data_IF_418840423419
#
_entry.id   IF_418840423419
#
_cell.length_a   1.000
_cell.length_b   1.000
_cell.length_c   1.000
_cell.angle_alpha   90.00
_cell.angle_beta   90.00
_cell.angle_gamma   90.00
#
_symmetry.space_group_name_H-M   'P 1'
#
loop_
_entity.id
_entity.type
_entity.pdbx_description
1 polymer ?
#
# COMPACT_ATOMS: atom_id res chain seq x y z
N UNK A 1 6.43 4.42 -4.58
CA UNK A 1 6.49 5.40 -3.84
C UNK A 1 6.59 6.66 -5.06
N UNK A 2 7.55 6.96 -5.46
CA UNK A 2 7.84 8.09 -6.43
C UNK A 2 6.94 8.18 -7.44
N UNK A 3 6.13 7.22 -8.30
CA UNK A 3 5.23 7.15 -9.17
C UNK A 3 4.01 7.78 -8.76
N UNK A 4 4.01 7.47 -7.41
CA UNK A 4 2.28 6.97 -6.44
C UNK A 4 2.16 8.63 -6.64
N UNK A 5 3.55 9.04 -5.94
CA UNK A 5 3.37 10.58 -5.14
C UNK A 5 3.27 11.60 -6.78
N UNK A 6 3.82 11.35 -7.75
CA UNK A 6 4.00 11.95 -8.83
C UNK A 6 2.34 12.35 -9.46
N UNK A 7 1.87 10.95 -9.47
CA UNK A 7 0.31 10.94 -10.03
C UNK A 7 -0.70 11.31 -9.27
N UNK A 8 -0.31 11.89 -7.70
CA UNK A 8 -1.29 11.94 -7.17
C UNK A 8 -0.90 13.94 -7.14
N UNK A 9 -0.46 14.06 -7.56
CA UNK A 9 -0.29 15.79 -8.10
C UNK A 9 -1.01 16.35 -9.37
N UNK A 10 -1.47 15.35 -10.10
CA UNK A 10 -2.53 15.38 -10.96
C UNK A 10 -3.66 14.89 -11.32
N UNK A 11 -3.91 13.51 -10.61
CA UNK A 11 -5.49 13.14 -10.06
C UNK A 11 -5.47 12.73 -8.52
N UNK A 12 -6.91 13.48 -8.39
CA UNK A 12 -7.31 12.67 -7.31
C UNK A 12 -8.11 11.89 -6.56
N UNK A 13 -8.55 10.87 -7.74
CA UNK A 13 -9.07 9.52 -7.33
C UNK A 13 -7.88 8.13 -7.86
N UNK A 14 -7.14 8.23 -6.38
CA UNK A 14 -6.48 7.24 -6.55
C UNK A 14 -6.61 6.12 -5.99
N UNK A 15 -6.50 4.86 -6.02
CA UNK A 15 -6.31 3.83 -5.13
C UNK A 15 -5.13 3.49 -5.22
N UNK A 16 -4.84 2.99 -3.95
CA UNK A 16 -3.40 2.10 -3.86
C UNK A 16 -3.96 0.80 -3.44
N UNK A 17 -2.99 -0.38 -3.92
CA UNK A 17 -3.84 -1.53 -3.64
C UNK A 17 -2.64 -2.38 -3.08
N UNK A 18 -2.11 -3.12 -2.07
CA UNK A 18 -1.13 -3.75 -2.14
C UNK A 18 -1.50 -5.42 -1.35
N UNK A 19 -0.97 -6.45 -2.36
CA UNK A 19 -1.43 -7.51 -2.86
C UNK A 19 0.23 -8.44 -2.80
N UNK A 20 -0.05 -9.53 -2.71
CA UNK A 20 1.02 -10.67 -2.42
C UNK A 20 2.14 -10.34 -1.62
N UNK A 21 3.40 -10.28 -2.20
CA UNK A 21 4.59 -9.42 -1.20
C UNK A 21 4.54 -8.25 -1.17
N UNK A 22 3.69 -7.65 -1.75
CA UNK A 22 3.61 -5.85 -1.46
C UNK A 22 3.10 -5.84 -0.20
N UNK A 23 2.62 -6.41 0.58
CA UNK A 23 2.08 -6.22 2.12
C UNK A 23 3.19 -6.26 2.91
N UNK A 24 4.44 -6.68 2.50
CA UNK A 24 5.47 -7.17 3.48
C UNK A 24 6.15 -5.42 3.84
N UNK A 25 5.80 -4.50 2.42
CA UNK A 25 5.92 -2.95 2.22
C UNK A 25 5.46 -2.21 3.67
N UNK A 26 4.44 -2.68 3.92
CA UNK A 26 3.35 -1.93 5.54
C UNK A 26 4.03 -2.21 6.03
N UNK A 27 5.32 -2.98 6.76
CA UNK A 27 5.14 -3.21 7.92
C UNK A 27 5.82 -2.07 8.63
N UNK A 28 5.33 -1.95 9.75
CA UNK A 28 6.06 -1.06 11.08
C UNK A 28 7.72 -1.99 11.29
N UNK A 29 8.53 -0.81 12.12
CA UNK A 29 9.75 -1.13 12.72
C UNK A 29 10.70 -1.66 11.42
N UNK A 30 10.38 -1.39 10.45
CA UNK A 30 11.62 -1.67 9.41
C UNK A 30 12.99 -0.94 9.53
N UNK A 31 13.85 -1.77 9.50
CA UNK A 31 15.51 -1.69 10.18
C UNK A 31 16.53 -1.40 9.09
N UNK A 32 16.57 -0.89 7.91
CA UNK A 32 17.54 -1.11 6.49
C UNK A 32 18.87 -0.42 6.58
N UNK A 33 19.30 0.43 7.60
CA UNK A 33 20.96 0.58 7.49
C UNK A 33 21.73 -0.19 7.91
N UNK A 34 21.14 -1.53 8.18
CA UNK A 34 22.57 -2.21 8.24
C UNK A 34 22.10 -3.07 6.87
N UNK A 35 21.68 -2.86 5.94
CA UNK A 35 21.86 -3.75 4.66
C UNK A 35 22.05 -2.36 3.64
N UNK A 36 21.94 -0.67 3.96
CA UNK A 36 22.51 0.07 3.32
C UNK A 36 21.55 0.30 2.40
N UNK A 37 19.82 0.18 2.55
CA UNK A 37 18.72 0.39 1.48
C UNK A 37 18.30 1.75 2.58
N UNK A 38 17.36 2.54 1.21
CA UNK A 38 16.94 3.73 1.80
C UNK A 38 15.25 2.78 2.58
N UNK A 39 15.14 3.49 3.84
CA UNK A 39 13.73 3.20 4.37
C UNK A 39 12.78 3.90 3.92
N UNK A 40 11.74 3.00 2.75
CA UNK A 40 10.33 3.31 2.64
C UNK A 40 9.46 3.41 3.71
N UNK A 41 9.56 2.91 4.96
CA UNK A 41 8.22 2.57 5.53
C UNK A 41 7.65 4.27 5.72
N UNK A 42 8.46 5.23 6.29
CA UNK A 42 7.84 6.35 6.63
C UNK A 42 7.28 7.17 5.45
N UNK A 43 7.63 7.02 4.43
CA UNK A 43 6.64 7.29 2.75
C UNK A 43 5.26 7.23 2.94
N UNK A 44 5.16 5.96 3.30
CA UNK A 44 3.60 5.65 3.18
C UNK A 44 2.90 6.81 3.93
N UNK A 45 3.81 7.24 5.38
CA UNK A 45 2.49 8.03 6.41
C UNK A 45 2.14 9.46 5.45
N UNK A 46 3.44 9.67 4.51
CA UNK A 46 2.99 10.86 3.13
C UNK A 46 1.50 10.51 2.67
N UNK A 47 0.78 9.58 2.68
CA UNK A 47 -0.17 9.28 1.77
C UNK A 47 -1.36 10.50 2.09
N UNK A 48 -1.56 10.40 3.96
CA UNK A 48 -2.74 11.04 4.38
C UNK A 48 -2.24 12.27 4.35
N UNK A 49 -1.47 12.78 3.63
CA UNK A 49 -0.63 14.25 3.98
C UNK A 49 -1.26 14.74 1.80
N UNK A 50 -1.35 14.04 0.97
CA UNK A 50 -1.49 13.92 0.03
C UNK A 50 -2.65 13.62 -0.21
N UNK A 51 -3.87 13.19 0.94
CA UNK A 51 -5.60 13.15 0.65
C UNK A 51 -5.65 11.78 -0.22
N UNK A 52 -4.88 10.66 -0.12
CA UNK A 52 -4.56 9.41 -0.67
C UNK A 52 -5.19 8.28 0.21
N UNK A 53 -6.63 8.45 0.80
CA UNK A 53 -7.54 7.41 1.69
C UNK A 53 -7.71 6.45 1.29
N UNK A 54 -7.72 6.08 -0.15
CA UNK A 54 -7.98 4.44 -0.72
C UNK A 54 -7.21 3.76 -0.75
N UNK A 55 -6.69 3.52 0.26
CA UNK A 55 -5.49 2.35 0.31
C UNK A 55 -5.85 1.20 0.98
N UNK A 56 -5.53 -0.30 0.40
CA UNK A 56 -6.27 -1.31 0.30
C UNK A 56 -5.04 -2.47 0.38
N UNK A 57 -5.27 -3.16 1.46
CA UNK A 57 -4.65 -4.86 1.64
C UNK A 57 -5.28 -5.92 1.43
N UNK A 58 -4.57 -6.64 0.48
CA UNK A 58 -5.22 -8.16 0.88
C UNK A 58 -5.23 -8.90 1.84
N UNK A 59 -6.22 -9.14 2.57
CA UNK A 59 -6.69 -9.84 3.59
C UNK A 59 -5.89 -11.62 3.80
N UNK A 60 -6.11 -12.04 2.56
CA UNK A 60 -5.19 -13.26 2.77
C UNK A 60 -4.02 -13.08 2.66
N UNK A 61 -3.18 -12.45 1.44
CA UNK A 61 -1.78 -12.09 2.00
C UNK A 61 -0.97 -11.93 3.61
N UNK A 62 -1.97 -10.89 4.00
CA UNK A 62 -1.68 -10.61 5.42
C UNK A 62 -1.52 -12.15 6.44
N UNK A 63 -2.79 -13.01 6.13
CA UNK A 63 -3.23 -13.80 6.52
C UNK A 63 -1.97 -15.13 6.53
N UNK A 64 -2.00 -15.36 4.77
CA UNK A 64 -0.45 -16.38 4.63
C UNK A 64 1.20 -15.82 5.59
N UNK A 65 1.34 -14.69 5.44
CA UNK A 65 2.15 -14.46 5.94
C UNK A 65 2.74 -13.99 7.65
N UNK A 66 1.30 -14.50 8.37
CA UNK A 66 1.23 -14.41 9.72
C UNK A 66 0.68 -12.90 10.01
N UNK A 67 0.27 -12.12 9.50
CA UNK A 67 0.38 -9.94 9.26
C UNK A 67 -0.63 -9.65 10.01
N UNK A 68 -1.14 -9.19 10.82
CA UNK A 68 -2.29 -8.24 11.65
C UNK A 68 -2.53 -6.40 11.26
N UNK A 69 -3.40 -6.41 11.55
CA UNK A 69 -3.52 -4.78 10.83
C UNK A 69 -2.67 -3.95 11.99
N UNK A 70 -2.01 -4.30 12.94
CA UNK A 70 -1.39 -3.59 14.19
C UNK A 70 -0.18 -3.70 13.68
N UNK A 71 0.24 -5.03 12.65
CA UNK A 71 1.79 -4.70 12.24
C UNK A 71 2.08 -3.46 11.67
N UNK A 72 1.05 -2.95 10.79
CA UNK A 72 1.35 -1.83 9.63
C UNK A 72 1.24 -0.57 9.84
N UNK A 73 2.43 0.41 9.66
CA UNK A 73 3.15 1.69 9.86
C UNK A 73 1.77 2.52 9.21
N UNK A 74 0.95 1.94 8.32
CA UNK A 74 -0.28 3.12 8.07
C UNK A 74 -1.51 2.21 8.26
N UNK A 75 -2.87 3.12 8.05
CA UNK A 75 -4.06 2.56 8.20
C UNK A 75 -4.40 1.69 6.94
N UNK A 76 -5.13 0.93 6.54
CA UNK A 76 -5.23 0.04 5.36
C UNK A 76 -6.63 -0.41 5.54
N UNK A 77 -7.94 -0.60 4.39
CA UNK A 77 -8.70 -1.00 4.56
C UNK A 77 -7.99 -2.38 3.77
N UNK A 78 -8.64 -3.40 4.57
CA UNK A 78 -8.07 -4.73 4.32
C UNK A 78 -9.53 -5.10 3.55
N UNK A 79 -9.03 -6.19 2.04
CA UNK A 79 -10.27 -6.62 1.38
C UNK A 79 -10.06 -7.87 0.92
N UNK A 80 -10.81 -8.62 0.80
CA UNK A 80 -10.82 -10.44 -0.06
C UNK A 80 -10.35 -10.25 -1.49
N UNK A 81 -10.20 -11.05 -2.04
CA UNK A 81 -10.05 -11.05 -3.31
C UNK A 81 -11.22 -10.68 -4.50
N UNK A 82 -12.36 -10.63 -3.87
CA UNK A 82 -13.29 -10.61 -4.35
C UNK A 82 -13.13 -9.02 -4.75
N UNK A 83 -13.13 -8.09 -3.43
CA UNK A 83 -13.06 -6.43 -3.68
C UNK A 83 -12.23 -6.21 -4.12
N UNK A 84 -10.60 -6.68 -4.15
CA UNK A 84 -9.51 -6.56 -5.15
C UNK A 84 -9.94 -6.71 -6.86
N UNK A 85 -10.62 -7.50 -7.09
CA UNK A 85 -10.96 -7.84 -8.82
C UNK A 85 -11.75 -6.57 -9.10
N UNK A 86 -12.87 -6.28 -8.03
CA UNK A 86 -13.56 -4.70 -8.02
C UNK A 86 -13.07 -3.69 -8.20
N UNK A 87 -12.33 -3.32 -7.63
CA UNK A 87 -10.98 -2.37 -7.55
C UNK A 87 -10.85 -2.38 -8.93
N UNK A 88 -9.93 -2.94 -9.34
CA UNK A 88 -9.17 -3.38 -10.34
C UNK A 88 -10.26 -3.12 -11.70
N UNK A 89 -11.08 -3.49 -11.57
CA UNK A 89 -12.09 -3.50 -12.77
C UNK A 89 -12.70 -1.93 -12.84
N UNK A 90 -12.54 -1.13 -11.68
CA UNK A 90 -12.96 0.38 -11.63
C UNK A 90 -12.17 0.94 -11.92
N UNK A 91 -10.81 0.99 -12.52
CA UNK A 91 -9.46 1.76 -12.57
C UNK A 91 -9.12 1.87 -14.46
N UNK A 92 -9.36 2.96 -14.53
CA UNK A 92 -9.41 3.84 -16.29
C UNK A 92 -7.58 3.26 -16.72
N UNK A 93 -6.55 3.23 -15.45
CA UNK A 93 -5.29 3.05 -15.63
C UNK A 93 -4.69 2.13 -14.34
N UNK A 94 -4.02 0.88 -15.04
CA UNK A 94 -3.24 0.09 -13.46
C UNK A 94 -1.98 0.75 -13.80
N UNK A 95 -1.58 0.78 -12.70
CA UNK A 95 0.01 0.26 -12.27
C UNK A 95 0.99 -0.30 -11.53
N UNK A 96 1.59 -1.05 -12.40
CA UNK A 96 2.30 -2.37 -11.53
C UNK A 96 3.31 -2.04 -11.53
N UNK A 97 3.74 -2.99 -10.21
CA UNK A 97 5.43 -2.55 -9.53
C UNK A 97 5.68 -3.58 -8.65
#
# INVERSE_FOLDING_TARGET
MDALLAASAYCEDIAVLFVGDGVLQLLQGQETDNILCKNYAPMLKLLDLYDIDQVFASQDALAERGLAQADLVIPVTLVQNKAITEILHQADKILSF
#
